data_IF_516394858634
#
_entry.id   IF_516394858634
#
_cell.length_a   1.000
_cell.length_b   1.000
_cell.length_c   1.000
_cell.angle_alpha   90.00
_cell.angle_beta   90.00
_cell.angle_gamma   90.00
#
_symmetry.space_group_name_H-M   'P 1'
#
loop_
_entity.id
_entity.type
_entity.pdbx_description
1 polymer ?
#
# COMPACT_ATOMS: atom_id res chain seq x y z
N UNK A 1 0.26 41.57 10.98
CA UNK A 1 1.33 40.55 10.55
C UNK A 1 1.92 41.50 9.32
N UNK A 2 3.36 41.81 9.37
CA UNK A 2 4.09 41.70 8.29
C UNK A 2 4.31 41.62 7.15
N UNK A 3 3.88 42.04 6.37
CA UNK A 3 4.11 40.96 4.79
C UNK A 3 5.58 40.77 4.61
N UNK A 4 6.42 39.93 4.41
CA UNK A 4 6.94 39.42 3.91
C UNK A 4 7.60 39.78 2.49
N UNK A 5 8.74 40.67 2.28
CA UNK A 5 9.28 41.33 1.09
C UNK A 5 9.40 39.58 -0.07
N UNK A 6 9.42 39.97 -0.98
CA UNK A 6 10.63 38.51 -2.11
C UNK A 6 11.67 38.21 -1.28
N UNK A 7 12.56 39.59 -1.16
CA UNK A 7 13.99 39.36 -0.81
C UNK A 7 13.82 38.69 0.15
N UNK A 8 13.05 38.94 1.17
CA UNK A 8 12.87 38.09 2.68
C UNK A 8 12.92 36.34 2.74
N UNK A 9 11.94 36.46 1.81
CA UNK A 9 11.59 34.96 1.29
C UNK A 9 12.80 34.35 0.96
N UNK A 10 13.68 35.03 -0.09
CA UNK A 10 14.65 34.11 -1.04
C UNK A 10 15.87 33.84 0.01
N UNK A 11 16.16 34.69 1.54
CA UNK A 11 16.83 34.21 2.20
C UNK A 11 16.64 33.10 2.95
N UNK A 12 15.32 33.31 3.40
CA UNK A 12 14.51 32.05 4.27
C UNK A 12 14.64 31.03 3.01
N UNK A 13 14.91 30.89 2.37
CA UNK A 13 14.88 30.14 1.10
C UNK A 13 16.83 29.44 1.31
N UNK A 14 17.33 30.26 0.99
CA UNK A 14 18.86 29.88 1.47
C UNK A 14 18.98 29.14 2.67
N UNK A 15 18.49 29.86 3.77
CA UNK A 15 18.55 29.04 5.05
C UNK A 15 17.69 27.92 5.14
N UNK A 16 16.94 27.63 4.90
CA UNK A 16 15.91 26.62 4.53
C UNK A 16 16.69 25.65 3.78
N UNK A 17 17.08 25.37 3.00
CA UNK A 17 18.68 24.73 1.58
C UNK A 17 19.67 23.87 3.06
N UNK A 18 19.97 24.93 3.53
CA UNK A 18 20.84 24.86 4.36
C UNK A 18 20.59 23.79 5.26
N UNK A 19 19.75 24.11 5.90
CA UNK A 19 19.44 23.02 7.02
C UNK A 19 18.93 21.69 6.49
N UNK A 20 19.03 21.25 4.95
CA UNK A 20 18.78 19.68 4.60
C UNK A 20 19.47 18.71 5.44
N UNK A 21 19.21 18.11 6.08
CA UNK A 21 19.75 16.67 6.97
C UNK A 21 19.92 17.72 8.29
N UNK A 22 19.67 18.88 9.34
CA UNK A 22 20.06 19.15 10.28
C UNK A 22 18.21 18.64 11.17
N UNK A 23 17.33 18.24 10.39
CA UNK A 23 15.89 17.97 10.68
C UNK A 23 15.74 16.96 10.05
N UNK A 24 14.69 16.26 10.49
CA UNK A 24 14.07 14.81 10.15
C UNK A 24 13.91 15.70 8.26
N UNK A 25 13.19 14.52 7.16
CA UNK A 25 13.52 14.84 6.22
C UNK A 25 11.98 15.06 6.10
N UNK A 26 10.64 14.88 6.12
CA UNK A 26 9.50 14.88 6.08
C UNK A 26 9.32 16.52 7.04
N UNK A 27 9.78 16.88 8.04
CA UNK A 27 9.98 18.55 8.71
C UNK A 27 10.08 19.41 7.74
N UNK A 28 11.41 18.88 6.82
CA UNK A 28 12.22 19.94 6.19
C UNK A 28 11.43 20.22 4.85
N UNK A 29 10.78 18.59 4.44
CA UNK A 29 9.69 19.19 3.54
C UNK A 29 8.70 19.72 3.79
N UNK A 30 8.00 19.73 4.74
CA UNK A 30 6.46 20.45 5.19
C UNK A 30 7.37 22.02 4.65
N UNK A 31 8.65 22.44 5.58
CA UNK A 31 8.95 23.60 6.04
C UNK A 31 9.05 24.47 4.64
N UNK A 32 9.77 23.72 3.53
CA UNK A 32 10.06 23.69 2.20
C UNK A 32 8.34 24.39 1.51
N UNK A 33 7.52 23.44 1.65
CA UNK A 33 6.61 23.56 1.06
C UNK A 33 5.70 24.96 1.65
N UNK A 34 5.52 24.75 3.04
CA UNK A 34 5.25 26.57 3.43
C UNK A 34 5.54 27.71 2.62
N UNK A 35 7.11 27.33 2.06
CA UNK A 35 8.17 28.63 2.34
C UNK A 35 7.75 28.71 0.79
N UNK A 36 7.46 28.02 -0.43
CA UNK A 36 7.41 28.30 -1.56
C UNK A 36 5.39 28.60 -2.11
N UNK A 37 4.97 27.78 -1.07
CA UNK A 37 3.31 28.82 -1.13
C UNK A 37 3.75 30.45 -0.64
N UNK A 38 4.33 30.85 0.16
CA UNK A 38 4.15 32.45 0.80
C UNK A 38 5.04 32.92 -0.96
N UNK A 39 6.53 32.38 -1.41
CA UNK A 39 6.67 32.77 -2.74
C UNK A 39 5.81 32.85 -4.02
N UNK A 40 4.92 31.40 -3.83
CA UNK A 40 3.97 31.81 -4.98
C UNK A 40 2.75 32.74 -4.97
N UNK A 41 2.72 32.76 -3.76
CA UNK A 41 1.52 34.02 -3.36
C UNK A 41 2.18 35.49 -3.48
N UNK A 42 3.28 35.46 -3.95
CA UNK A 42 4.03 37.09 -4.11
C UNK A 42 4.06 37.11 -5.91
N UNK A 43 5.12 35.67 -6.08
CA UNK A 43 4.97 35.79 -7.75
C UNK A 43 4.95 34.61 -8.36
N UNK A 44 3.47 34.73 -8.58
CA UNK A 44 2.40 33.39 -9.24
C UNK A 44 2.83 32.69 -10.17
N UNK A 45 3.64 33.46 -11.13
CA UNK A 45 4.04 32.95 -12.25
C UNK A 45 5.46 32.76 -12.63
N UNK A 46 6.24 32.07 -11.61
CA UNK A 46 7.41 31.73 -11.37
C UNK A 46 7.31 30.47 -11.40
N UNK A 47 7.89 30.18 -12.79
CA UNK A 47 7.99 28.68 -13.09
C UNK A 47 9.31 27.91 -12.24
N UNK A 48 9.99 28.25 -11.51
CA UNK A 48 11.13 27.83 -10.56
C UNK A 48 10.43 27.48 -9.37
N UNK A 49 9.48 28.54 -9.03
CA UNK A 49 8.97 28.20 -7.66
C UNK A 49 7.79 27.35 -7.85
N UNK A 50 6.82 27.12 -9.00
CA UNK A 50 6.13 25.88 -9.48
C UNK A 50 7.13 24.56 -9.17
N UNK A 51 7.89 24.21 -10.35
CA UNK A 51 8.44 23.21 -9.87
C UNK A 51 8.96 22.67 -8.79
N UNK A 52 9.67 23.30 -8.07
CA UNK A 52 9.97 23.15 -6.52
C UNK A 52 8.94 22.80 -5.49
N UNK A 53 7.63 23.64 -5.55
CA UNK A 53 6.69 23.48 -4.74
C UNK A 53 6.30 22.38 -5.02
N UNK A 54 5.97 21.58 -6.48
CA UNK A 54 5.75 20.13 -7.05
C UNK A 54 6.37 18.90 -7.04
N UNK A 55 7.61 19.32 -6.58
CA UNK A 55 9.18 18.65 -6.35
C UNK A 55 8.51 17.92 -4.67
N UNK A 56 8.63 18.97 -4.06
CA UNK A 56 8.22 18.95 -2.65
C UNK A 56 6.82 17.98 -2.26
N UNK A 57 6.12 18.81 -3.16
CA UNK A 57 4.58 17.97 -2.72
C UNK A 57 4.61 17.00 -3.47
N UNK A 58 5.49 15.80 -4.46
CA UNK A 58 5.50 14.74 -4.82
C UNK A 58 5.75 13.82 -3.41
N UNK A 59 7.61 14.47 -3.10
CA UNK A 59 7.85 14.15 -2.12
C UNK A 59 7.46 13.64 -0.62
N UNK A 60 6.82 14.91 -0.07
CA UNK A 60 6.36 14.81 0.67
C UNK A 60 4.84 13.67 1.20
N UNK A 61 3.91 13.67 0.04
CA UNK A 61 3.03 12.85 -0.24
C UNK A 61 3.37 11.28 -0.52
N UNK A 62 4.75 11.28 -1.27
CA UNK A 62 4.93 9.78 -1.45
C UNK A 62 5.69 9.42 0.07
N UNK A 63 5.92 10.13 1.21
CA UNK A 63 6.40 9.71 2.59
C UNK A 63 5.17 9.76 3.40
N UNK A 64 4.38 9.96 3.20
CA UNK A 64 3.15 9.90 3.85
C UNK A 64 2.14 8.74 3.44
N UNK A 65 2.50 8.74 2.24
CA UNK A 65 2.08 6.95 1.51
C UNK A 65 2.70 5.86 2.24
N UNK A 66 3.89 5.83 2.30
CA UNK A 66 5.07 4.72 2.17
C UNK A 66 5.50 4.62 3.73
N UNK A 67 5.41 5.84 4.83
CA UNK A 67 6.23 5.65 5.62
C UNK A 67 5.25 5.59 6.89
N UNK A 68 4.17 6.93 6.68
CA UNK A 68 3.55 7.19 8.02
C UNK A 68 2.10 6.62 7.61
N UNK A 69 1.41 5.98 6.35
CA UNK A 69 0.46 5.47 6.19
C UNK A 69 -1.03 6.68 6.37
N UNK A 70 -0.37 8.04 5.94
CA UNK A 70 -1.38 8.72 5.89
C UNK A 70 -1.83 8.79 4.86
N UNK A 71 -2.90 8.21 4.50
CA UNK A 71 -3.34 8.18 3.12
C UNK A 71 -4.11 9.51 2.96
N UNK A 72 -5.27 10.19 3.27
CA UNK A 72 -5.51 11.64 3.94
C UNK A 72 -5.15 12.55 3.53
N UNK A 73 -3.80 12.46 4.05
CA UNK A 73 -2.95 14.11 4.30
C UNK A 73 -1.79 13.85 2.70
N UNK A 74 -1.59 11.85 2.06
CA UNK A 74 -0.72 12.75 0.85
C UNK A 74 -2.09 12.46 -0.23
N UNK A 75 -3.74 12.09 -0.14
CA UNK A 75 -4.03 11.98 -0.55
C UNK A 75 -4.58 14.02 -1.48
N UNK A 76 -4.41 14.92 -0.19
CA UNK A 76 -4.40 16.13 0.30
C UNK A 76 -3.29 16.68 -1.16
N UNK A 77 -1.94 16.42 -0.84
CA UNK A 77 -0.74 17.02 -1.16
C UNK A 77 -0.50 16.80 -2.81
N UNK A 78 -1.51 15.79 -3.03
CA UNK A 78 -1.25 15.30 -5.03
C UNK A 78 -2.46 16.11 -5.45
N UNK A 79 -3.80 15.91 -4.77
CA UNK A 79 -4.88 16.75 -4.83
C UNK A 79 -4.43 18.47 -5.03
N UNK A 80 -3.78 18.79 -4.35
CA UNK A 80 -2.93 20.19 -4.20
C UNK A 80 -1.90 20.59 -6.02
N UNK A 81 -1.41 19.30 -5.77
CA UNK A 81 -0.22 19.20 -6.95
C UNK A 81 -1.06 19.55 -8.39
N UNK A 82 -2.38 18.53 -8.43
CA UNK A 82 -3.02 18.66 -9.38
C UNK A 82 -3.54 19.72 -10.12
N UNK A 83 -3.99 20.57 -8.65
CA UNK A 83 -4.79 21.70 -9.35
C UNK A 83 -3.63 22.93 -9.77
N UNK A 84 -2.33 22.82 -9.14
CA UNK A 84 -1.34 23.51 -9.41
C UNK A 84 -0.57 23.12 -10.76
N UNK A 85 -0.94 21.94 -11.34
CA UNK A 85 -0.19 21.34 -12.48
C UNK A 85 -1.11 20.13 -12.83
N UNK A 86 -2.03 21.26 -13.82
CA UNK A 86 -2.98 19.77 -14.40
C UNK A 86 -2.52 18.88 -15.38
N UNK A 87 -1.51 19.05 -15.97
CA UNK A 87 -1.06 17.83 -16.70
C UNK A 87 0.47 17.30 -15.92
N UNK A 88 0.24 16.95 -14.71
CA UNK A 88 1.33 16.22 -13.82
C UNK A 88 0.93 14.67 -13.78
N UNK A 89 1.50 14.44 -14.62
CA UNK A 89 1.24 12.61 -14.63
C UNK A 89 1.70 11.88 -13.52
N UNK A 90 2.72 12.00 -12.73
CA UNK A 90 3.40 11.56 -11.60
C UNK A 90 2.09 11.28 -10.27
N UNK A 91 1.40 12.35 -10.39
CA UNK A 91 0.56 12.56 -9.19
C UNK A 91 -0.76 12.25 -9.44
N UNK A 92 -1.17 12.28 -10.85
CA UNK A 92 -2.33 11.63 -11.45
C UNK A 92 -2.24 9.83 -10.71
N UNK A 93 -0.89 9.46 -11.52
CA UNK A 93 -0.66 7.75 -10.89
C UNK A 93 -0.66 7.42 -9.60
N UNK A 94 0.18 8.28 -8.71
CA UNK A 94 -0.14 8.45 -7.27
C UNK A 94 -1.98 8.28 -6.76
N UNK A 95 -2.64 9.25 -6.92
CA UNK A 95 -3.99 9.62 -6.58
C UNK A 95 -4.79 8.40 -7.28
N UNK A 96 -4.13 7.85 -8.56
CA UNK A 96 -4.72 6.73 -8.80
C UNK A 96 -5.03 5.62 -7.78
N UNK A 97 -3.74 5.07 -7.30
CA UNK A 97 -3.73 4.24 -6.35
C UNK A 97 -4.42 4.47 -5.16
N UNK A 98 -3.80 5.65 -4.51
CA UNK A 98 -4.76 5.62 -3.12
C UNK A 98 -6.36 5.48 -3.62
N UNK A 99 -6.75 5.90 -4.22
CA UNK A 99 -8.33 5.76 -4.65
C UNK A 99 -8.33 4.25 -4.67
N UNK A 100 -7.89 3.70 -5.64
CA UNK A 100 -7.89 2.10 -5.44
C UNK A 100 -8.22 1.45 -4.46
N UNK A 101 -6.75 1.90 -3.59
CA UNK A 101 -6.89 1.74 -2.02
C UNK A 101 -8.11 1.97 -0.89
N UNK A 102 -8.52 3.14 -1.39
CA UNK A 102 -9.69 3.65 -0.74
C UNK A 102 -11.26 2.88 -1.38
N UNK A 103 -11.22 1.82 -2.50
CA UNK A 103 -12.10 1.32 -3.11
C UNK A 103 -13.17 2.00 -3.78
N UNK A 104 -12.37 3.57 -4.06
CA UNK A 104 -13.02 4.70 -4.66
C UNK A 104 -13.07 4.58 -6.25
N UNK A 105 -13.57 3.36 -7.00
CA UNK A 105 -13.66 2.71 -7.63
C UNK A 105 -13.32 4.08 -9.21
N UNK A 106 -14.33 4.39 -9.36
CA UNK A 106 -14.58 5.86 -10.29
C UNK A 106 -13.17 7.00 -10.46
N UNK A 107 -13.25 7.00 -8.93
CA UNK A 107 -11.83 8.09 -9.20
C UNK A 107 -10.83 7.54 -9.45
N UNK A 108 -10.43 6.42 -9.08
CA UNK A 108 -8.88 5.60 -9.25
C UNK A 108 -9.21 5.35 -10.88
N UNK A 109 -9.83 4.91 -11.67
CA UNK A 109 -10.34 5.04 -12.95
C UNK A 109 -9.74 6.30 -13.71
N UNK A 110 -10.18 7.54 -13.02
CA UNK A 110 -10.31 8.67 -13.79
C UNK A 110 -9.13 8.97 -13.27
N UNK A 111 -8.33 8.95 -12.23
CA UNK A 111 -7.00 9.37 -12.14
C UNK A 111 -5.71 8.47 -13.01
N UNK A 112 -6.02 7.54 -12.81
CA UNK A 112 -4.81 6.80 -14.03
C UNK A 112 -5.15 6.92 -15.24
N UNK A 113 -6.80 7.20 -15.49
CA UNK A 113 -6.35 7.92 -17.34
C UNK A 113 -6.03 8.98 -17.58
N UNK A 114 -5.73 9.98 -16.53
CA UNK A 114 -4.95 11.21 -16.53
C UNK A 114 -3.85 11.16 -16.47
N UNK A 115 -3.05 10.00 -15.61
CA UNK A 115 -1.80 10.05 -15.62
C UNK A 115 -1.07 9.32 -17.18
N UNK A 116 -1.82 8.45 -17.84
CA UNK A 116 -1.58 7.81 -18.46
C UNK A 116 -1.91 8.46 -20.18
N UNK A 117 -2.83 9.98 -20.00
CA UNK A 117 -2.87 11.01 -20.83
C UNK A 117 -2.19 12.46 -20.92
N UNK A 118 -1.86 12.38 -19.85
CA UNK A 118 -0.84 13.69 -19.02
C UNK A 118 0.25 13.74 -19.82
N UNK A 119 0.82 15.19 -20.42
CA UNK A 119 1.65 15.62 -20.98
C UNK A 119 2.35 16.56 -20.60
N UNK A 120 3.18 16.32 -19.43
CA UNK A 120 3.92 17.48 -18.55
C UNK A 120 4.87 17.92 -19.07
N UNK A 121 4.90 19.65 -19.50
CA UNK A 121 6.30 19.75 -19.65
C UNK A 121 7.60 19.41 -18.98
N UNK A 122 7.58 19.69 -17.69
CA UNK A 122 8.26 18.91 -17.19
C UNK A 122 8.69 17.11 -17.44
N UNK A 123 10.14 16.83 -17.25
CA UNK A 123 10.51 15.63 -17.67
C UNK A 123 10.36 15.06 -16.73
N UNK A 124 10.62 15.37 -15.46
CA UNK A 124 10.68 14.36 -14.17
C UNK A 124 9.18 14.27 -13.17
N UNK A 125 8.13 14.84 -14.45
CA UNK A 125 6.33 14.55 -14.03
C UNK A 125 6.02 13.58 -14.42
N UNK A 126 6.57 13.14 -15.47
CA UNK A 126 6.16 11.95 -15.95
C UNK A 126 5.91 10.94 -15.91
N UNK A 127 5.33 9.56 -16.06
CA UNK A 127 5.08 8.24 -15.80
C UNK A 127 5.92 7.61 -16.67
N UNK A 128 7.08 7.02 -15.97
CA UNK A 128 8.15 6.00 -16.45
C UNK A 128 7.22 4.62 -17.45
N UNK A 129 8.26 4.09 -18.90
CA UNK A 129 7.46 3.17 -18.95
C UNK A 129 6.95 1.65 -18.26
N UNK A 130 7.22 1.07 -17.28
CA UNK A 130 6.92 0.66 -15.63
C UNK A 130 5.91 1.18 -15.13
N UNK A 131 5.66 2.25 -14.64
CA UNK A 131 4.47 2.94 -14.38
C UNK A 131 3.25 2.88 -15.26
N UNK A 132 3.50 3.32 -16.23
CA UNK A 132 2.41 3.10 -17.09
C UNK A 132 1.84 1.76 -17.53
N UNK A 133 2.29 0.75 -17.61
CA UNK A 133 2.07 -0.25 -17.29
C UNK A 133 1.36 -1.33 -16.40
N UNK A 134 1.99 -0.52 -15.08
CA UNK A 134 1.57 -0.79 -14.00
C UNK A 134 -0.59 0.13 -14.17
N UNK A 135 -0.11 1.37 -13.89
CA UNK A 135 -1.18 2.29 -14.22
C UNK A 135 -1.80 1.35 -15.26
N UNK A 136 -1.85 0.58 -16.18
CA UNK A 136 -3.56 -0.21 -16.88
C UNK A 136 -3.31 -1.42 -16.33
N UNK A 137 -2.90 -1.39 -15.63
CA UNK A 137 -2.72 -3.16 -15.03
C UNK A 137 -3.97 -2.89 -13.87
N UNK A 138 -3.88 -1.83 -13.13
CA UNK A 138 -4.69 -1.26 -12.56
C UNK A 138 -6.24 -0.87 -12.29
N UNK A 139 -5.99 -0.15 -13.84
CA UNK A 139 -6.80 0.40 -14.40
C UNK A 139 -8.27 -0.69 -14.81
N UNK A 140 -7.63 -1.64 -15.58
CA UNK A 140 -8.32 -3.01 -15.65
C UNK A 140 -8.91 -3.43 -14.44
N UNK A 141 -8.40 -3.50 -13.23
CA UNK A 141 -8.62 -4.19 -12.08
C UNK A 141 -9.64 -3.14 -11.69
N UNK A 142 -9.18 -1.97 -11.46
CA UNK A 142 -10.44 -1.42 -10.98
C UNK A 142 -12.07 -1.28 -12.16
N UNK A 143 -11.42 -1.17 -12.97
CA UNK A 143 -12.95 -1.34 -13.64
C UNK A 143 -13.39 -2.83 -13.84
N UNK A 144 -12.61 -4.15 -13.54
CA UNK A 144 -13.34 -5.35 -12.94
C UNK A 144 -14.34 -5.34 -11.63
N UNK A 145 -13.09 -4.59 -10.27
CA UNK A 145 -14.28 -3.77 -9.24
C UNK A 145 -15.33 -3.30 -9.66
N UNK A 146 -15.62 -1.98 -10.48
CA UNK A 146 -16.50 -1.31 -10.88
C UNK A 146 -17.67 -2.62 -10.76
N UNK A 147 -17.36 -2.72 -12.14
CA UNK A 147 -18.67 -3.82 -13.01
C UNK A 147 -19.18 -4.99 -11.86
N UNK A 148 -18.27 -5.36 -11.15
CA UNK A 148 -18.88 -6.25 -10.05
C UNK A 148 -19.80 -5.55 -8.90
N UNK A 149 -19.74 -4.31 -8.35
CA UNK A 149 -19.96 -3.30 -7.83
C UNK A 149 -21.43 -3.02 -8.61
N UNK A 150 -21.19 -3.41 -9.82
CA UNK A 150 -22.77 -2.89 -10.20
C UNK A 150 -23.28 -3.88 -10.31
N UNK A 151 -22.90 -4.89 -10.63
CA UNK A 151 -23.85 -6.35 -10.81
C UNK A 151 -24.27 -6.62 -9.23
N UNK A 152 -23.74 -6.66 -8.22
CA UNK A 152 -23.82 -6.25 -7.11
C UNK A 152 -25.48 -6.08 -6.43
N UNK A 153 -25.23 -4.62 -7.00
CA UNK A 153 -26.68 -3.50 -7.08
C UNK A 153 -27.96 -4.58 -7.62
N UNK A 154 -27.39 -4.56 -8.80
CA UNK A 154 -28.43 -5.44 -10.14
C UNK A 154 -28.73 -6.50 -8.88
N UNK A 155 -28.03 -7.48 -8.61
CA UNK A 155 -28.47 -8.99 -8.13
C UNK A 155 -29.37 -8.45 -6.59
N UNK A 156 -29.02 -7.56 -5.67
CA UNK A 156 -29.87 -7.41 -4.87
C UNK A 156 -31.22 -6.65 -5.58
N UNK A 157 -31.18 -5.62 -6.50
CA UNK A 157 -32.77 -5.68 -6.72
C UNK A 157 -33.28 -6.50 -7.44
N UNK A 158 -32.77 -7.26 -8.01
CA UNK A 158 -33.61 -8.71 -8.67
C UNK A 158 -34.16 -9.76 -7.26
N UNK A 159 -32.83 -10.32 -6.39
CA UNK A 159 -33.51 -10.53 -5.08
C UNK A 159 -34.41 -10.05 -4.36
N UNK A 160 -34.86 -8.60 -4.43
CA UNK A 160 -36.08 -7.84 -4.01
C UNK A 160 -37.17 -7.69 -4.63
N UNK A 161 -37.03 -8.39 -6.10
CA UNK A 161 -38.08 -8.27 -6.64
C UNK A 161 -39.56 -9.32 -6.48
N UNK A 162 -40.54 -8.76 -6.18
CA UNK A 162 -41.67 -9.48 -6.18
C UNK A 162 -43.03 -9.96 -7.43
N UNK A 163 -42.43 -9.34 -8.16
CA UNK A 163 -43.40 -9.77 -9.85
C UNK A 163 -42.55 -11.02 -10.30
N UNK A 164 -43.56 -11.92 -10.29
CA UNK A 164 -42.95 -13.37 -10.80
C UNK A 164 -42.38 -12.59 -12.32
N UNK A 165 -43.21 -12.45 -13.29
CA UNK A 165 -43.04 -11.73 -14.67
C UNK A 165 -41.63 -11.20 -14.80
N UNK A 166 -41.78 -10.67 -13.99
CA UNK A 166 -40.20 -9.27 -13.78
C UNK A 166 -38.84 -10.18 -13.30
N UNK A 167 -39.52 -10.99 -12.72
CA UNK A 167 -37.95 -11.63 -12.04
C UNK A 167 -37.55 -12.99 -13.53
N UNK A 168 -38.49 -13.53 -13.78
CA UNK A 168 -38.37 -14.92 -15.00
C UNK A 168 -37.80 -13.95 -16.21
N UNK A 169 -38.07 -13.39 -16.40
CA UNK A 169 -37.49 -12.18 -17.86
C UNK A 169 -36.30 -11.61 -17.76
N UNK A 170 -35.66 -11.26 -15.94
CA UNK A 170 -34.41 -11.10 -16.00
C UNK A 170 -33.48 -12.01 -15.50
N UNK A 171 -33.87 -13.22 -14.94
CA UNK A 171 -32.95 -14.22 -14.48
C UNK A 171 -31.96 -14.68 -15.83
N UNK A 172 -32.63 -14.68 -16.68
CA UNK A 172 -30.99 -14.80 -17.49
C UNK A 172 -30.28 -14.19 -17.99
N UNK A 173 -30.17 -13.21 -17.93
CA UNK A 173 -29.28 -11.66 -17.72
C UNK A 173 -28.07 -11.74 -16.85
N UNK A 174 -29.30 -12.32 -15.48
CA UNK A 174 -28.21 -12.20 -14.18
C UNK A 174 -27.49 -13.59 -13.81
N UNK A 175 -27.74 -14.49 -14.74
CA UNK A 175 -26.85 -15.73 -14.69
C UNK A 175 -26.00 -15.40 -15.36
N UNK A 176 -26.53 -15.36 -16.82
CA UNK A 176 -25.07 -14.78 -17.82
C UNK A 176 -24.05 -13.70 -17.50
N UNK A 177 -24.53 -12.55 -16.78
CA UNK A 177 -23.80 -11.68 -16.24
C UNK A 177 -22.79 -11.90 -14.77
N UNK A 178 -23.40 -13.44 -14.35
CA UNK A 178 -22.90 -13.64 -13.04
C UNK A 178 -21.77 -14.34 -13.66
N UNK A 179 -21.95 -15.41 -14.84
CA UNK A 179 -20.92 -16.22 -15.19
C UNK A 179 -19.64 -15.59 -16.08
N UNK A 180 -20.49 -14.64 -16.52
CA UNK A 180 -19.01 -13.96 -17.12
C UNK A 180 -18.49 -12.69 -16.22
N UNK A 181 -18.69 -12.34 -15.38
CA UNK A 181 -18.00 -11.42 -14.38
C UNK A 181 -16.86 -12.61 -13.45
N UNK A 182 -17.48 -14.02 -13.08
CA UNK A 182 -17.29 -14.86 -12.06
C UNK A 182 -16.37 -16.02 -13.13
N UNK A 183 -16.29 -16.25 -14.04
CA UNK A 183 -15.78 -16.80 -14.86
C UNK A 183 -14.50 -16.40 -15.43
N UNK A 184 -14.23 -15.01 -15.35
CA UNK A 184 -12.58 -14.10 -15.09
C UNK A 184 -12.27 -14.34 -13.74
N UNK A 185 -13.16 -14.78 -12.90
CA UNK A 185 -12.69 -14.39 -11.46
C UNK A 185 -12.65 -16.16 -11.14
N UNK A 186 -12.33 -17.45 -11.43
CA UNK A 186 -11.72 -18.28 -11.03
C UNK A 186 -9.91 -17.77 -11.00
N UNK A 187 -10.04 -16.76 -10.84
CA UNK A 187 -8.77 -16.22 -9.75
C UNK A 187 -9.02 -16.59 -8.61
N UNK A 188 -8.23 -17.75 -8.06
CA UNK A 188 -8.45 -17.77 -6.56
C UNK A 188 -7.40 -16.65 -6.21
N UNK A 189 -8.29 -16.09 -5.16
CA UNK A 189 -7.93 -14.43 -4.99
C UNK A 189 -6.90 -14.73 -3.68
N UNK A 190 -7.18 -15.40 -3.14
CA UNK A 190 -6.05 -15.89 -2.16
C UNK A 190 -4.75 -16.41 -2.10
N UNK A 191 -4.15 -16.38 -1.17
CA UNK A 191 -2.54 -17.51 -1.27
C UNK A 191 -2.77 -17.68 0.61
N UNK A 192 -2.50 -18.70 0.45
CA UNK A 192 -2.06 -19.37 1.60
C UNK A 192 -1.03 -19.98 1.86
N UNK A 193 0.27 -19.84 2.15
CA UNK A 193 1.75 -20.13 2.33
C UNK A 193 2.03 -20.77 3.99
N UNK A 194 3.06 -22.10 3.53
CA UNK A 194 2.89 -23.06 4.19
C UNK A 194 4.59 -23.21 3.94
N UNK A 195 5.13 -24.14 5.06
CA UNK A 195 6.49 -24.66 5.22
C UNK A 195 6.84 -25.33 3.80
N UNK A 196 5.61 -26.01 3.55
CA UNK A 196 5.80 -26.84 1.87
C UNK A 196 5.35 -26.30 0.64
N UNK A 197 4.23 -25.29 0.64
CA UNK A 197 3.46 -25.33 -0.28
C UNK A 197 2.95 -24.10 -0.36
N UNK A 198 2.83 -22.95 -1.73
CA UNK A 198 1.47 -21.89 -1.89
C UNK A 198 0.67 -22.36 -2.68
N UNK A 199 -0.53 -22.10 -2.01
CA UNK A 199 -1.80 -22.89 -2.35
C UNK A 199 -2.68 -21.29 -2.65
N UNK A 200 -3.48 -21.57 -3.86
CA UNK A 200 -4.24 -20.29 -4.33
C UNK A 200 -5.77 -20.91 -3.79
N UNK A 201 -6.44 -20.19 -3.19
CA UNK A 201 -7.78 -19.97 -2.48
C UNK A 201 -8.49 -19.18 -3.09
N UNK A 202 -9.92 -20.02 -3.14
CA UNK A 202 -10.95 -18.99 -3.10
C UNK A 202 -11.68 -18.56 -2.14
N UNK A 203 -12.51 -17.89 -1.32
CA UNK A 203 -13.03 -16.84 -0.46
C UNK A 203 -13.38 -18.04 0.67
N UNK A 204 -14.52 -19.01 0.56
CA UNK A 204 -15.15 -20.37 1.31
C UNK A 204 -13.88 -20.79 1.47
N UNK A 205 -12.88 -21.29 0.88
CA UNK A 205 -11.39 -22.42 1.10
C UNK A 205 -10.83 -21.30 2.55
N UNK A 206 -10.18 -19.81 2.12
CA UNK A 206 -10.16 -19.19 3.45
C UNK A 206 -11.10 -18.63 4.50
N UNK A 207 -12.16 -19.01 4.39
CA UNK A 207 -13.60 -18.85 5.68
C UNK A 207 -13.10 -20.28 6.85
N UNK A 208 -12.81 -21.32 5.31
CA UNK A 208 -13.03 -22.43 5.92
C UNK A 208 -11.79 -22.78 7.47
N UNK A 209 -10.94 -22.38 6.18
CA UNK A 209 -9.25 -22.46 7.40
C UNK A 209 -9.31 -21.67 8.27
N UNK A 210 -9.94 -20.41 8.20
CA UNK A 210 -9.81 -18.97 9.54
C UNK A 210 -11.10 -19.71 10.64
N UNK A 211 -12.15 -20.88 9.94
CA UNK A 211 -12.92 -21.33 11.23
C UNK A 211 -12.36 -22.65 11.96
N UNK A 212 -11.13 -22.55 11.11
CA UNK A 212 -10.29 -24.60 12.16
C UNK A 212 -9.63 -24.03 13.33
N UNK A 213 -9.65 -24.91 14.17
CA UNK A 213 -8.79 -24.37 15.58
C UNK A 213 -7.59 -24.56 15.06
N UNK A 214 -6.39 -23.91 15.73
CA UNK A 214 -5.36 -24.32 15.47
C UNK A 214 -4.85 -25.02 16.02
N UNK A 215 -3.60 -26.39 15.34
CA UNK A 215 -2.97 -27.32 16.46
C UNK A 215 -1.88 -26.29 17.24
N UNK A 216 -1.72 -27.59 18.08
CA UNK A 216 -1.32 -26.75 19.44
C UNK A 216 0.09 -26.02 19.05
N UNK A 217 1.00 -26.89 17.52
CA UNK A 217 2.09 -26.01 17.67
C UNK A 217 1.76 -25.67 16.30
N UNK A 218 1.02 -25.20 15.52
CA UNK A 218 0.38 -24.16 14.41
C UNK A 218 0.36 -22.18 14.82
N UNK A 219 0.67 -21.63 13.97
CA UNK A 219 0.77 -20.78 13.91
C UNK A 219 0.29 -19.74 12.67
N UNK A 220 -0.93 -18.79 12.64
CA UNK A 220 -1.14 -18.03 11.27
C UNK A 220 -1.24 -17.00 11.71
N UNK A 221 -0.17 -15.86 10.48
CA UNK A 221 0.02 -14.92 10.15
C UNK A 221 -1.07 -14.66 9.12
N UNK A 222 -1.94 -13.68 8.80
CA UNK A 222 -3.59 -13.34 8.49
C UNK A 222 -2.97 -11.89 8.31
N UNK A 223 -3.31 -11.67 6.78
CA UNK A 223 -3.39 -10.24 6.06
C UNK A 223 -4.43 -10.01 5.13
N UNK A 224 -5.44 -10.67 5.90
CA UNK A 224 -7.09 -10.62 4.90
C UNK A 224 -7.37 -9.34 5.80
N UNK A 225 -7.28 -8.74 6.77
CA UNK A 225 -8.43 -7.83 7.11
C UNK A 225 -7.77 -6.46 6.89
N UNK A 226 -8.07 -5.45 8.03
CA UNK A 226 -7.47 -4.18 8.15
C UNK A 226 -6.29 -3.80 8.47
N UNK A 227 -6.39 -4.82 9.72
CA UNK A 227 -5.07 -4.95 10.67
C UNK A 227 -4.31 -6.47 10.53
N UNK A 228 -3.25 -6.38 10.67
CA UNK A 228 -2.63 -7.67 10.49
C UNK A 228 -2.27 -8.42 12.00
N UNK A 229 -2.55 -9.74 11.87
CA UNK A 229 -2.44 -10.62 12.99
C UNK A 229 -1.86 -11.52 12.80
N UNK A 230 -1.29 -12.22 13.95
CA UNK A 230 -0.40 -13.84 14.06
C UNK A 230 -1.13 -13.99 15.45
N UNK A 231 -1.96 -15.22 14.65
CA UNK A 231 -2.90 -15.67 15.41
C UNK A 231 -2.08 -17.42 15.50
N UNK A 232 -2.58 -17.35 17.54
CA UNK A 232 -2.02 -18.87 18.07
C UNK A 232 -2.79 -19.56 18.43
N UNK A 233 -2.46 -20.37 19.24
CA UNK A 233 -3.18 -21.65 19.41
C UNK A 233 -3.99 -21.23 20.81
N UNK A 234 -5.66 -21.92 20.73
CA UNK A 234 -6.66 -21.36 21.58
C UNK A 234 -7.04 -19.49 21.84
N UNK A 235 -7.05 -19.21 20.26
CA UNK A 235 -7.35 -17.98 19.49
C UNK A 235 -6.88 -16.89 20.24
N UNK A 236 -5.72 -16.94 20.73
CA UNK A 236 -5.03 -15.44 21.04
C UNK A 236 -4.58 -14.78 19.59
N UNK A 237 -4.30 -13.45 19.59
CA UNK A 237 -4.18 -12.36 18.37
C UNK A 237 -3.57 -11.45 18.95
N UNK A 238 -2.26 -11.59 18.32
CA UNK A 238 -1.08 -10.53 18.16
C UNK A 238 -1.53 -9.35 17.26
N UNK A 239 -1.56 -8.43 17.54
CA UNK A 239 -1.97 -7.18 16.60
C UNK A 239 -0.02 -6.33 16.03
N UNK A 240 0.27 -6.64 14.51
CA UNK A 240 0.86 -6.53 14.44
C UNK A 240 0.94 -5.18 13.12
N UNK A 241 2.07 -4.29 12.98
CA UNK A 241 2.15 -2.83 12.38
C UNK A 241 2.20 -3.44 11.30
N UNK A 242 2.24 -2.70 9.93
CA UNK A 242 2.09 -3.24 8.55
C UNK A 242 3.76 -4.00 8.15
N UNK A 243 4.71 -2.88 8.87
CA UNK A 243 5.87 -3.23 8.50
C UNK A 243 6.77 -4.64 9.26
N UNK A 244 6.10 -5.13 10.66
CA UNK A 244 6.19 -5.49 11.36
C UNK A 244 5.69 -7.21 10.92
N UNK A 245 4.49 -7.31 10.25
CA UNK A 245 3.97 -8.44 9.32
C UNK A 245 4.49 -8.95 8.40
N UNK A 246 5.24 -7.75 7.83
CA UNK A 246 5.78 -7.83 6.24
C UNK A 246 7.06 -8.74 7.38
N UNK A 247 7.93 -7.87 7.72
CA UNK A 247 9.30 -8.49 8.53
C UNK A 247 9.06 -9.97 9.23
N UNK A 248 7.96 -10.24 9.55
CA UNK A 248 7.99 -11.43 10.41
C UNK A 248 7.32 -12.55 9.18
N UNK A 249 6.58 -12.46 8.27
CA UNK A 249 6.21 -12.83 7.23
C UNK A 249 7.85 -13.48 6.08
N UNK A 250 9.03 -12.64 5.90
CA UNK A 250 9.77 -12.72 5.19
C UNK A 250 10.87 -13.60 6.07
N UNK A 251 10.58 -13.56 7.13
CA UNK A 251 11.68 -14.34 8.34
C UNK A 251 11.30 -15.66 8.18
N UNK A 252 9.63 -15.76 8.46
CA UNK A 252 8.91 -17.29 8.43
C UNK A 252 8.96 -17.95 6.91
N UNK A 253 8.82 -17.20 5.52
CA UNK A 253 9.18 -17.75 4.68
C UNK A 253 10.34 -18.20 4.10
N UNK A 254 11.39 -17.94 4.81
CA UNK A 254 13.23 -18.06 4.67
C UNK A 254 13.56 -19.08 5.70
N UNK A 255 13.67 -20.19 5.45
CA UNK A 255 13.74 -21.48 5.88
C UNK A 255 15.20 -21.17 6.34
N UNK A 256 16.25 -20.20 6.01
CA UNK A 256 17.56 -20.19 6.73
C UNK A 256 18.15 -19.17 7.03
N UNK A 257 19.12 -18.79 8.15
CA UNK A 257 18.81 -16.77 8.59
C UNK A 257 19.50 -15.97 7.23
N UNK A 258 18.54 -14.82 7.70
CA UNK A 258 18.65 -13.58 6.71
C UNK A 258 19.69 -12.88 7.62
N UNK A 259 20.81 -12.36 6.10
CA UNK A 259 21.65 -11.22 6.67
C UNK A 259 20.45 -9.57 6.81
N UNK A 260 21.07 -8.86 7.67
CA UNK A 260 20.84 -7.77 7.72
C UNK A 260 20.63 -6.93 6.50
N UNK A 261 21.82 -7.05 5.56
CA UNK A 261 21.74 -6.55 4.46
C UNK A 261 20.19 -6.89 3.25
N UNK A 262 20.31 -8.40 3.23
CA UNK A 262 19.10 -8.88 2.65
C UNK A 262 17.85 -8.42 3.01
N UNK A 263 17.44 -8.46 4.22
CA UNK A 263 16.53 -7.84 5.05
C UNK A 263 16.34 -6.32 4.49
N UNK A 264 16.71 -5.81 4.60
CA UNK A 264 17.07 -4.12 4.41
C UNK A 264 16.47 -4.34 2.60
N UNK A 265 17.31 -4.99 2.14
CA UNK A 265 17.15 -4.48 0.80
C UNK A 265 15.58 -5.20 0.56
N UNK A 266 14.50 -6.06 0.66
CA UNK A 266 13.66 -7.00 0.81
C UNK A 266 12.71 -6.18 1.11
N UNK A 267 12.83 -5.29 2.58
CA UNK A 267 12.11 -4.80 3.19
C UNK A 267 11.84 -3.58 3.57
N UNK A 268 13.19 -2.23 3.65
CA UNK A 268 13.30 -1.47 3.44
C UNK A 268 14.34 -0.93 2.43
N UNK A 269 13.68 -0.90 0.94
CA UNK A 269 14.25 -0.45 0.02
C UNK A 269 14.88 0.48 -0.03
N UNK A 270 14.60 1.66 0.38
CA UNK A 270 14.40 3.07 0.51
C UNK A 270 15.30 3.23 2.02
N UNK A 271 16.16 2.83 2.44
CA UNK A 271 16.49 3.19 3.56
C UNK A 271 18.13 2.65 3.48
N UNK A 272 19.04 3.50 3.85
CA UNK A 272 20.65 3.23 3.73
C UNK A 272 21.12 2.40 4.73
N UNK A 273 20.56 2.60 5.68
CA UNK A 273 21.03 2.17 7.15
C UNK A 273 20.32 0.79 7.64
N UNK A 274 21.56 -0.14 7.79
CA UNK A 274 20.91 -1.50 8.45
C UNK A 274 20.16 -0.87 9.85
N UNK A 275 20.88 -0.19 10.39
CA UNK A 275 20.68 0.25 12.04
C UNK A 275 18.87 0.15 12.21
N UNK A 276 17.94 0.47 10.76
CA UNK A 276 16.91 0.49 10.23
C UNK A 276 16.14 -1.44 10.61
N UNK A 277 17.05 -2.40 10.24
CA UNK A 277 16.77 -3.67 10.52
C UNK A 277 16.80 -4.02 11.91
N UNK A 278 18.39 -3.78 12.79
CA UNK A 278 18.34 -3.94 14.19
C UNK A 278 16.80 -2.97 14.98
N UNK A 279 16.49 -2.51 14.80
CA UNK A 279 15.31 -1.78 15.84
C UNK A 279 14.38 -1.81 15.07
N UNK A 280 13.66 -2.59 13.89
CA UNK A 280 12.58 -3.08 13.83
C UNK A 280 12.64 -4.74 13.85
N UNK A 281 13.45 -5.49 14.29
CA UNK A 281 13.79 -6.92 14.70
C UNK A 281 13.82 -6.54 16.05
N UNK A 282 14.05 -5.78 17.12
CA UNK A 282 13.71 -5.45 18.15
C UNK A 282 12.50 -4.83 18.74
N UNK A 283 11.96 -4.25 17.71
CA UNK A 283 10.22 -3.92 18.14
C UNK A 283 9.24 -4.95 17.50
N UNK A 284 9.66 -6.47 16.76
CA UNK A 284 8.62 -7.24 16.68
C UNK A 284 9.08 -8.13 17.62
N UNK A 285 10.34 -8.37 18.46
CA UNK A 285 10.89 -9.03 19.74
C UNK A 285 9.38 -8.71 20.16
N UNK A 286 10.07 -7.52 21.24
CA UNK A 286 8.59 -6.99 22.05
C UNK A 286 7.69 -6.93 21.81
N UNK A 287 6.83 -7.35 20.21
CA UNK A 287 5.41 -7.38 19.71
C UNK A 287 5.25 -8.62 19.87
N UNK A 288 6.37 -9.72 20.21
CA UNK A 288 6.44 -11.46 20.06
C UNK A 288 6.28 -11.71 21.64
N UNK A 289 6.51 -10.78 22.40
CA UNK A 289 6.64 -11.29 24.11
C UNK A 289 5.54 -11.43 24.45
N UNK A 290 5.13 -12.43 24.61
CA UNK A 290 3.74 -13.09 24.83
C UNK A 290 4.26 -14.46 25.96
N UNK A 291 3.60 -14.96 27.46
CA UNK A 291 3.60 -16.02 28.04
C UNK A 291 3.62 -16.98 26.96
N UNK A 292 2.58 -17.13 26.07
CA UNK A 292 2.95 -18.08 25.15
C UNK A 292 3.45 -18.44 23.78
N UNK A 293 4.36 -17.73 23.85
CA UNK A 293 5.47 -17.72 22.55
C UNK A 293 6.72 -18.28 23.69
N UNK A 294 7.51 -19.19 22.77
CA UNK A 294 9.00 -19.44 22.73
C UNK A 294 9.52 -17.66 23.30
N UNK A 295 10.70 -17.47 24.07
CA UNK A 295 11.41 -16.94 24.10
C UNK A 295 12.32 -16.19 23.71
N UNK A 296 12.77 -16.75 22.94
CA UNK A 296 13.86 -17.04 20.72
C UNK A 296 12.96 -17.62 19.83
N UNK A 297 11.79 -16.46 19.53
CA UNK A 297 11.12 -16.99 18.36
C UNK A 297 12.12 -15.99 17.44
N UNK A 298 12.42 -15.02 17.46
CA UNK A 298 13.73 -14.62 16.24
C UNK A 298 14.54 -14.63 16.43
N UNK A 299 15.55 -15.82 16.21
CA UNK A 299 17.16 -16.01 16.23
C UNK A 299 17.73 -14.73 16.01
N UNK A 300 19.04 -14.53 16.55
CA UNK A 300 20.12 -13.84 15.88
C UNK A 300 21.63 -15.15 16.01
N UNK A 301 22.00 -15.25 14.39
CA UNK A 301 22.85 -15.91 14.28
C UNK A 301 24.26 -15.21 13.29
N UNK A 302 25.10 -15.45 13.32
CA UNK A 302 26.33 -15.19 12.71
C UNK A 302 25.76 -14.67 11.11
N UNK A 303 25.20 -15.44 10.63
CA UNK A 303 24.44 -15.22 9.35
C UNK A 303 23.52 -14.19 9.52
N UNK A 304 22.76 -14.00 10.26
CA UNK A 304 21.77 -12.98 10.31
C UNK A 304 20.87 -13.37 11.01
N UNK A 305 19.44 -12.95 11.35
CA UNK A 305 17.96 -13.39 11.73
C UNK A 305 17.29 -14.26 11.41
N UNK A 306 16.65 -15.29 11.97
CA UNK A 306 16.11 -16.64 11.71
C UNK A 306 14.57 -16.41 12.03
N UNK A 307 13.61 -16.99 11.89
CA UNK A 307 12.22 -17.44 12.38
C UNK A 307 12.73 -18.80 13.09
N UNK A 308 12.45 -19.07 14.50
CA UNK A 308 12.73 -20.29 15.12
C UNK A 308 11.32 -20.96 15.94
N UNK A 309 10.01 -20.87 14.92
CA UNK A 309 9.20 -21.53 15.58
C UNK A 309 9.13 -23.11 15.16
N UNK A 310 8.98 -23.93 16.13
CA UNK A 310 8.94 -25.57 16.40
C UNK A 310 8.14 -26.05 15.73
N UNK A 311 6.75 -25.32 15.23
CA UNK A 311 5.61 -26.07 14.84
C UNK A 311 5.17 -25.93 13.04
N UNK A 312 3.98 -25.75 12.82
CA UNK A 312 4.00 -25.33 11.33
C UNK A 312 2.97 -24.11 11.39
N UNK A 313 3.43 -22.91 10.18
CA UNK A 313 2.22 -22.08 10.06
C UNK A 313 1.67 -21.89 8.60
N UNK A 314 0.76 -21.12 9.05
CA UNK A 314 0.20 -20.82 7.76
C UNK A 314 0.21 -18.98 7.78
N UNK A 315 0.68 -19.10 6.47
CA UNK A 315 0.13 -16.94 6.18
C UNK A 315 -0.96 -16.78 4.86
N UNK A 316 -1.83 -16.24 5.03
CA UNK A 316 -2.82 -15.59 4.86
C UNK A 316 -2.98 -14.17 4.26
N UNK A 317 -2.79 -13.91 2.30
CA UNK A 317 -2.84 -12.95 2.38
C UNK A 317 -3.55 -12.54 0.96
N UNK A 318 -4.09 -11.80 0.14
CA UNK A 318 -4.75 -11.58 -1.34
C UNK A 318 -3.86 -11.41 -2.24
N UNK A 319 -3.74 -11.98 -3.42
CA UNK A 319 -2.73 -11.93 -4.50
C UNK A 319 -3.12 -10.17 -4.91
N UNK A 320 -3.90 -9.76 -4.94
CA UNK A 320 -3.96 -8.03 -5.27
C UNK A 320 -3.19 -7.02 -4.21
N UNK A 321 -2.78 -7.95 -3.19
CA UNK A 321 -1.95 -6.93 -2.17
C UNK A 321 -0.85 -6.62 -2.67
N UNK A 322 -0.32 -5.22 -3.12
CA UNK A 322 0.61 -4.65 -3.41
C UNK A 322 1.98 -4.99 -2.92
N UNK A 323 1.52 -4.54 -1.49
CA UNK A 323 3.02 -4.71 -0.38
C UNK A 323 3.37 -5.77 0.24
N UNK A 324 2.24 -6.97 -1.01
CA UNK A 324 2.92 -8.41 -0.25
C UNK A 324 3.71 -8.96 -1.58
N UNK A 325 3.34 -8.14 -2.84
CA UNK A 325 4.11 -8.99 -3.98
C UNK A 325 5.57 -8.42 -4.28
N UNK A 326 5.73 -7.30 -3.83
CA UNK A 326 7.41 -6.88 -4.07
C UNK A 326 8.10 -7.62 -3.09
N UNK A 327 8.13 -8.54 -2.34
CA UNK A 327 8.75 -9.70 -2.04
C UNK A 327 8.80 -11.07 -2.66
N UNK A 328 8.71 -11.26 -3.61
CA UNK A 328 8.29 -12.47 -4.72
C UNK A 328 9.10 -12.80 -5.85
N UNK A 329 9.89 -11.37 -5.53
CA UNK A 329 10.50 -11.19 -7.44
C UNK A 329 11.87 -10.51 -7.01
N UNK A 330 12.63 -10.82 -6.31
CA UNK A 330 13.68 -10.55 -5.82
C UNK A 330 14.37 -11.79 -5.50
#
# INVERSE_FOLDING_TARGET
MKKNTLDELLEEELIWERQEGEMDLFTWWEKGIQLYRKLLSLDRDNERFKIQLANLLLKAGGDLKMRQHNFNRALKLFRDLTQMEPEHAMAYYRLGFLYYYKQEWRKSIRHFEFALRARPAERSHQIHREQQMKALCYLAKAYQKMSLSVFEQANEMFVAESDPAVADAVDPFIEETKRDLYSYGESKPYVMVTQDQTLSLHEEEVLRYQSEELAANEVRLDFLGEEIYLILPSHVRIELSEQLGKLLRFLMENKRPVSAQTIRENIFPDSRSESIVRRTIQRLRNALDHPRLPVDLILTTISGYQWNWPGEYKIFYRKDDIFLQDIIHS
#
